data_IF_736744687062
#
_entry.id   IF_736744687062
#
_cell.length_a   1.000
_cell.length_b   1.000
_cell.length_c   1.000
_cell.angle_alpha   90.00
_cell.angle_beta   90.00
_cell.angle_gamma   90.00
#
_symmetry.space_group_name_H-M   'P 1'
#
loop_
_entity.id
_entity.type
_entity.pdbx_description
1 polymer ?
#
# COMPACT_ATOMS: atom_id res chain seq x y z
N UNK A 1 1.15 -17.33 -4.65
CA UNK A 1 1.82 -18.05 -2.82
C UNK A 1 1.93 -16.58 -2.67
N UNK A 2 1.82 -15.89 -1.45
CA UNK A 2 1.91 -14.43 -0.75
C UNK A 2 3.37 -15.00 -0.34
N UNK A 3 4.25 -13.92 -0.91
CA UNK A 3 6.02 -14.16 -0.81
C UNK A 3 5.84 -12.43 0.56
N UNK A 4 7.17 -12.78 1.39
CA UNK A 4 7.06 -11.30 2.28
C UNK A 4 7.91 -11.62 3.03
N UNK A 5 9.08 -10.79 3.11
CA UNK A 5 10.42 -10.68 3.98
C UNK A 5 10.18 -9.09 4.40
N UNK A 6 11.00 -9.13 6.13
CA UNK A 6 11.44 -7.62 6.32
C UNK A 6 12.63 -7.34 5.94
N UNK A 7 12.23 -5.82 5.60
CA UNK A 7 13.52 -5.04 4.90
C UNK A 7 14.26 -4.80 5.63
N UNK A 8 15.96 -4.44 5.19
CA UNK A 8 17.19 -4.61 6.23
C UNK A 8 17.08 -2.92 6.59
N UNK A 9 16.06 -1.87 6.76
CA UNK A 9 15.90 -1.37 7.09
C UNK A 9 15.14 -0.61 8.31
N UNK A 10 14.29 -1.85 8.33
CA UNK A 10 13.85 -1.83 9.88
C UNK A 10 14.78 -1.51 10.71
N UNK A 11 14.31 -0.10 11.47
CA UNK A 11 15.18 -0.07 13.38
C UNK A 11 15.13 -0.65 14.19
N UNK A 12 14.17 -1.73 14.01
CA UNK A 12 13.82 -2.57 15.41
C UNK A 12 13.89 -3.84 14.74
N UNK A 13 14.10 -4.82 15.52
CA UNK A 13 13.82 -6.65 15.37
C UNK A 13 12.93 -7.55 16.32
N UNK A 14 12.82 -6.88 17.87
CA UNK A 14 12.74 -7.36 19.12
C UNK A 14 11.44 -6.44 19.50
N UNK A 15 11.53 -5.52 19.66
CA UNK A 15 10.99 -4.34 20.65
C UNK A 15 10.22 -3.50 20.03
N UNK A 16 9.52 -3.78 19.12
CA UNK A 16 9.19 -2.94 17.48
C UNK A 16 7.73 -2.13 17.91
N UNK A 17 7.95 -1.03 18.30
CA UNK A 17 7.06 -0.11 18.79
C UNK A 17 5.36 -0.24 17.46
N UNK A 18 6.41 0.32 16.36
CA UNK A 18 5.50 0.61 15.06
C UNK A 18 5.83 -0.86 14.30
N UNK A 19 4.64 -1.15 13.63
CA UNK A 19 4.90 -2.20 12.41
C UNK A 19 4.33 -1.50 11.46
N UNK A 20 5.50 -1.62 10.28
CA UNK A 20 5.22 -0.12 9.02
C UNK A 20 4.99 -1.95 7.63
N UNK A 21 3.65 -1.99 6.96
CA UNK A 21 3.64 -3.38 6.26
C UNK A 21 3.70 -2.59 4.54
N UNK A 22 4.28 -2.67 3.48
CA UNK A 22 4.30 -2.21 2.06
C UNK A 22 3.41 -3.27 1.66
N UNK A 23 2.21 -3.36 0.66
CA UNK A 23 1.82 -4.26 0.20
C UNK A 23 1.81 -4.23 -1.32
N UNK A 24 2.44 -5.42 -2.15
CA UNK A 24 2.88 -4.75 -3.16
C UNK A 24 1.18 -5.12 -4.40
N UNK A 25 1.34 -4.57 -5.04
CA UNK A 25 0.20 -5.05 -6.31
C UNK A 25 0.74 -5.68 -7.39
N UNK A 26 0.37 -5.54 -8.45
CA UNK A 26 0.33 -6.54 -9.70
C UNK A 26 1.77 -6.04 -10.09
N UNK A 27 3.20 -7.54 -10.50
CA UNK A 27 3.69 -7.17 -11.64
C UNK A 27 5.36 -6.22 -10.15
N UNK A 28 5.20 -6.27 -8.91
CA UNK A 28 6.00 -5.73 -8.09
C UNK A 28 7.73 -6.35 -8.46
N UNK A 29 8.08 -5.85 -8.23
CA UNK A 29 9.75 -6.23 -8.06
C UNK A 29 10.14 -5.92 -6.41
N UNK A 30 10.83 -6.65 -6.12
CA UNK A 30 11.44 -6.71 -4.91
C UNK A 30 11.91 -5.38 -4.32
N UNK A 31 12.70 -5.03 -5.04
CA UNK A 31 13.60 -3.56 -4.88
C UNK A 31 12.16 -2.39 -5.06
N UNK A 32 11.39 -2.48 -5.23
CA UNK A 32 10.12 -1.62 -5.56
C UNK A 32 9.95 -0.25 -4.20
N UNK A 33 9.98 -1.05 -3.01
CA UNK A 33 9.91 -0.36 -1.95
C UNK A 33 10.89 -0.11 -0.87
N UNK A 34 12.42 -0.33 -1.38
CA UNK A 34 13.26 -0.09 -0.89
C UNK A 34 14.16 1.39 -0.37
N UNK A 35 13.72 2.03 -1.47
CA UNK A 35 13.88 3.49 -1.07
C UNK A 35 12.65 4.54 -0.07
N UNK A 36 11.66 4.33 -0.53
CA UNK A 36 10.51 4.51 0.57
C UNK A 36 10.23 3.89 1.77
N UNK A 37 11.02 2.60 1.92
CA UNK A 37 11.62 1.89 3.52
C UNK A 37 12.47 2.34 4.16
N UNK A 38 13.80 3.16 3.16
CA UNK A 38 14.47 4.13 3.78
C UNK A 38 14.18 5.34 4.41
N UNK A 39 12.64 6.13 3.95
CA UNK A 39 12.60 7.20 4.05
C UNK A 39 11.46 6.88 5.28
N UNK A 40 10.94 5.85 5.34
CA UNK A 40 10.34 5.62 6.65
C UNK A 40 11.31 5.28 8.00
N UNK A 41 12.52 4.30 7.58
CA UNK A 41 13.65 4.23 8.61
C UNK A 41 14.25 5.56 9.61
N UNK A 42 14.12 6.71 8.51
CA UNK A 42 14.65 8.06 9.30
C UNK A 42 13.45 8.91 10.22
N UNK A 43 12.31 8.35 9.63
CA UNK A 43 11.19 8.69 10.56
C UNK A 43 10.75 8.48 11.92
N UNK A 44 10.57 6.97 11.26
CA UNK A 44 10.39 6.24 12.94
C UNK A 44 11.17 5.47 13.63
N UNK A 45 11.72 6.04 15.17
CA UNK A 45 12.74 5.03 15.63
C UNK A 45 12.86 3.74 15.69
N UNK A 46 11.81 2.94 15.89
CA UNK A 46 11.00 1.68 16.37
C UNK A 46 10.26 1.30 15.37
N UNK A 47 10.41 1.07 13.69
CA UNK A 47 9.73 0.55 12.96
C UNK A 47 10.30 -0.98 12.52
N UNK A 48 8.94 -1.99 12.94
CA UNK A 48 9.40 -2.71 11.87
C UNK A 48 9.03 -2.57 10.60
N UNK A 49 9.84 -2.94 9.21
CA UNK A 49 9.36 -2.71 7.91
C UNK A 49 8.93 -4.21 7.31
N UNK A 50 8.06 -4.53 7.04
CA UNK A 50 7.45 -5.76 6.25
C UNK A 50 6.93 -5.49 5.11
N UNK A 51 7.71 -6.36 4.12
CA UNK A 51 7.44 -6.02 2.82
C UNK A 51 6.75 -7.82 2.26
N UNK A 52 4.82 -7.30 1.72
CA UNK A 52 4.22 -8.34 1.48
C UNK A 52 3.78 -8.03 0.02
N UNK A 53 4.06 -9.31 -0.67
CA UNK A 53 4.15 -9.60 -1.85
C UNK A 53 2.27 -10.44 -2.32
N UNK A 54 1.44 -10.36 -2.23
CA UNK A 54 -0.03 -10.69 -2.04
C UNK A 54 -0.04 -11.46 -3.54
N UNK A 55 0.49 -11.04 -4.64
CA UNK A 55 0.69 -11.43 -6.09
C UNK A 55 2.08 -12.29 -6.59
N UNK A 56 2.85 -12.64 -5.52
CA UNK A 56 4.06 -12.44 -5.54
C UNK A 56 4.80 -11.61 -6.52
N UNK A 57 6.51 -12.09 -6.62
CA UNK A 57 7.28 -11.54 -6.84
C UNK A 57 7.42 -11.73 -8.48
N UNK A 58 7.73 -10.37 -9.03
CA UNK A 58 8.26 -10.24 -10.83
C UNK A 58 9.88 -10.49 -10.86
N UNK A 59 10.81 -11.14 -9.86
CA UNK A 59 12.05 -11.50 -10.09
C UNK A 59 12.73 -12.51 -10.71
N UNK A 60 13.19 -12.23 -11.45
CA UNK A 60 14.08 -13.10 -12.56
C UNK A 60 12.97 -13.72 -13.18
N UNK A 61 11.64 -13.35 -13.78
CA UNK A 61 10.62 -13.61 -14.31
C UNK A 61 10.89 -12.67 -15.49
N UNK A 62 10.98 -13.70 -17.40
CA UNK A 62 10.93 -13.33 -18.63
C UNK A 62 10.52 -14.01 -19.44
N UNK A 63 9.97 -13.26 -20.40
CA UNK A 63 9.01 -13.77 -21.35
C UNK A 63 7.92 -14.07 -21.35
N UNK A 64 7.76 -15.91 -21.50
CA UNK A 64 6.56 -16.36 -20.99
C UNK A 64 6.10 -16.93 -19.87
N UNK A 65 7.19 -16.75 -19.12
CA UNK A 65 6.87 -17.29 -17.44
C UNK A 65 6.96 -15.44 -16.75
N UNK A 66 6.78 -13.96 -17.25
CA UNK A 66 6.20 -12.90 -16.79
C UNK A 66 4.76 -12.89 -17.35
N UNK A 67 4.93 -13.12 -18.91
CA UNK A 67 3.42 -13.24 -19.26
C UNK A 67 1.91 -13.84 -18.65
N UNK A 68 3.08 -15.06 -18.31
CA UNK A 68 1.76 -16.16 -17.14
C UNK A 68 1.83 -15.68 -15.79
N UNK A 69 2.59 -14.70 -15.17
CA UNK A 69 2.69 -13.97 -14.33
C UNK A 69 1.54 -13.58 -13.84
N UNK A 70 1.47 -12.22 -15.12
CA UNK A 70 1.11 -11.23 -14.96
C UNK A 70 -0.77 -11.85 -15.35
N UNK A 71 -1.23 -12.96 -16.18
CA UNK A 71 -2.48 -13.25 -16.52
C UNK A 71 -3.38 -13.67 -15.26
N UNK A 72 -2.38 -14.21 -13.99
CA UNK A 72 -2.53 -14.86 -13.23
C UNK A 72 -2.63 -14.21 -11.72
N UNK A 73 -2.21 -12.80 -11.88
CA UNK A 73 -2.09 -11.75 -10.84
C UNK A 73 -3.20 -10.84 -11.21
N UNK A 74 -3.42 -10.55 -12.92
CA UNK A 74 -4.78 -9.89 -13.21
C UNK A 74 -6.14 -10.17 -12.92
N UNK A 75 -5.83 -11.78 -12.54
CA UNK A 75 -7.48 -12.53 -12.85
C UNK A 75 -7.41 -12.48 -10.48
N UNK A 76 -6.10 -12.59 -9.85
CA UNK A 76 -6.55 -12.80 -8.84
C UNK A 76 -6.85 -10.89 -8.06
N UNK A 77 -6.16 -9.93 -8.73
CA UNK A 77 -6.53 -8.41 -8.52
C UNK A 77 -8.00 -8.34 -9.09
N UNK A 78 -8.27 -8.84 -10.11
CA UNK A 78 -9.85 -8.54 -10.93
C UNK A 78 -10.55 -9.39 -9.49
N UNK A 79 -10.41 -10.94 -8.99
CA UNK A 79 -11.16 -11.09 -7.88
C UNK A 79 -11.19 -10.43 -6.25
N UNK A 80 -9.90 -9.91 -5.94
CA UNK A 80 -10.03 -8.80 -4.99
C UNK A 80 -10.71 -7.83 -5.21
N UNK A 81 -10.65 -6.82 -6.16
CA UNK A 81 -11.59 -5.66 -6.49
C UNK A 81 -13.15 -5.87 -6.13
N UNK A 82 -13.84 -7.25 -6.16
CA UNK A 82 -15.37 -7.34 -6.17
C UNK A 82 -15.61 -8.01 -5.02
N UNK A 83 -14.57 -8.97 -4.27
CA UNK A 83 -14.85 -9.34 -3.24
C UNK A 83 -14.18 -9.38 -1.47
N UNK A 84 -14.97 -8.47 -0.65
CA UNK A 84 -14.67 -8.41 0.52
C UNK A 84 -13.18 -9.19 1.39
N UNK A 85 -13.42 -10.45 1.26
CA UNK A 85 -12.27 -11.53 1.51
C UNK A 85 -11.80 -12.48 0.42
N UNK A 86 -10.43 -12.46 0.73
CA UNK A 86 -9.95 -13.45 -0.40
C UNK A 86 -8.68 -14.22 0.36
N UNK A 87 -7.65 -15.42 0.05
CA UNK A 87 -7.13 -15.85 0.69
C UNK A 87 -5.75 -15.11 0.58
N UNK A 88 -5.50 -14.26 -0.27
CA UNK A 88 -4.73 -13.16 0.02
C UNK A 88 -4.64 -12.02 1.29
N UNK A 89 -6.16 -11.78 1.50
CA UNK A 89 -6.69 -10.90 2.41
C UNK A 89 -5.94 -11.77 3.81
N UNK A 90 -6.42 -13.19 3.86
CA UNK A 90 -6.35 -13.85 4.80
C UNK A 90 -4.30 -14.48 4.67
N UNK A 91 -3.87 -14.63 4.33
CA UNK A 91 -2.64 -14.93 4.20
C UNK A 91 -1.45 -13.06 4.85
N UNK A 92 -1.87 -11.80 4.44
CA UNK A 92 -1.88 -11.20 4.93
C UNK A 92 -2.09 -10.61 5.99
N UNK A 93 -2.81 -10.84 6.14
CA UNK A 93 -3.68 -11.03 8.14
C UNK A 93 -2.64 -12.00 8.94
N UNK A 94 -2.26 -12.88 8.68
CA UNK A 94 -1.82 -14.18 9.27
C UNK A 94 -0.01 -13.24 9.14
N UNK A 95 0.25 -12.88 8.32
CA UNK A 95 1.92 -12.62 8.48
C UNK A 95 2.17 -11.18 9.64
N UNK A 96 1.16 -10.54 8.81
CA UNK A 96 0.95 -9.21 9.97
C UNK A 96 0.90 -9.80 11.56
N UNK A 97 0.22 -10.52 11.43
CA UNK A 97 -0.16 -10.98 13.07
C UNK A 97 0.87 -11.70 13.71
N UNK A 98 1.70 -12.24 13.03
CA UNK A 98 3.39 -13.06 13.37
C UNK A 98 4.26 -11.59 13.30
N UNK A 99 4.15 -10.49 12.94
CA UNK A 99 4.93 -9.74 13.57
C UNK A 99 4.14 -8.32 14.65
N UNK A 100 3.24 -8.32 14.62
CA UNK A 100 2.48 -7.99 15.36
C UNK A 100 2.26 -8.29 16.80
N UNK A 101 2.38 -8.94 17.86
CA UNK A 101 2.48 -9.29 19.00
C UNK A 101 2.87 -8.37 20.05
N UNK A 102 3.79 -6.94 19.65
CA UNK A 102 4.02 -6.43 20.80
C UNK A 102 4.12 -5.05 19.82
N UNK A 103 3.16 -4.32 19.09
CA UNK A 103 3.40 -3.35 18.34
C UNK A 103 2.09 -2.82 19.01
N UNK A 104 2.27 -1.06 19.37
CA UNK A 104 1.21 -0.37 19.45
C UNK A 104 0.75 0.00 18.48
N UNK A 105 1.55 0.53 17.37
CA UNK A 105 0.82 0.94 15.99
C UNK A 105 1.18 0.06 14.49
N UNK A 106 -0.55 -0.06 13.83
CA UNK A 106 0.03 -0.77 12.47
C UNK A 106 -0.38 -0.14 11.53
N UNK A 107 0.64 0.55 10.77
CA UNK A 107 0.84 1.30 9.42
C UNK A 107 0.60 -0.31 8.07
N UNK A 108 -0.41 -0.03 7.43
CA UNK A 108 -0.48 -0.92 5.94
C UNK A 108 -0.39 0.38 4.98
N UNK A 109 0.58 0.04 4.17
CA UNK A 109 0.55 1.23 2.67
C UNK A 109 1.17 -0.15 1.56
N UNK A 110 -0.77 0.22 0.89
CA UNK A 110 -0.64 -0.56 -0.33
C UNK A 110 -0.69 0.19 -1.42
N UNK A 111 -0.13 -0.65 -2.95
CA UNK A 111 -0.13 0.05 -4.39
C UNK A 111 -0.53 -0.40 -5.00
N UNK A 112 -0.95 0.15 -5.73
CA UNK A 112 -2.14 -0.38 -6.90
C UNK A 112 -2.89 -1.49 -6.57
N UNK A 113 -2.82 -2.83 -7.01
CA UNK A 113 -4.07 -3.80 -6.05
C UNK A 113 -3.66 -4.03 -5.13
N UNK A 114 -2.38 -3.87 -4.21
CA UNK A 114 -1.84 -3.69 -2.98
C UNK A 114 -2.86 -3.07 -1.99
N UNK A 115 -3.22 -1.91 -2.48
CA UNK A 115 -3.69 -1.09 -1.80
C UNK A 115 -5.48 -1.67 -1.25
N UNK A 116 -6.14 -2.57 -2.19
CA UNK A 116 -7.40 -2.78 -1.97
C UNK A 116 -6.95 -4.34 -1.00
N UNK A 117 -5.73 -4.82 -0.87
CA UNK A 117 -5.74 -6.01 -0.05
C UNK A 117 -5.32 -5.12 1.37
N UNK A 118 -4.45 -4.21 1.50
CA UNK A 118 -4.11 -3.40 2.50
C UNK A 118 -5.58 -3.23 3.11
N UNK A 119 -6.33 -2.12 2.63
CA UNK A 119 -7.50 -1.43 3.64
C UNK A 119 -8.07 -3.02 3.74
N UNK A 120 -8.73 -4.22 2.57
CA UNK A 120 -9.25 -4.94 3.77
C UNK A 120 -8.22 -6.24 4.82
N UNK A 121 -7.27 -6.14 4.93
CA UNK A 121 -6.67 -6.69 5.31
C UNK A 121 -6.00 -5.76 6.97
N UNK A 122 -6.50 -5.05 6.82
CA UNK A 122 -6.67 -3.57 8.17
C UNK A 122 -7.89 -3.91 8.82
N UNK A 123 -9.35 -4.12 7.76
CA UNK A 123 -10.51 -4.89 8.25
C UNK A 123 -10.70 -5.61 8.65
N UNK A 124 -10.18 -6.83 8.00
CA UNK A 124 -9.98 -8.21 8.94
C UNK A 124 -9.32 -8.38 10.14
N UNK A 125 -8.32 -7.77 10.22
CA UNK A 125 -7.28 -7.73 11.37
C UNK A 125 -7.81 -6.94 12.47
N UNK A 126 -8.94 -5.94 12.14
CA UNK A 126 -9.41 -5.17 13.30
C UNK A 126 -10.98 -6.38 13.86
N UNK A 127 -11.47 -6.61 13.05
CA UNK A 127 -12.80 -7.20 13.34
C UNK A 127 -12.82 -8.49 14.03
N UNK A 128 -11.45 -9.16 13.19
CA UNK A 128 -11.97 -10.62 13.71
C UNK A 128 -10.16 -10.77 14.76
N UNK A 129 -9.28 -9.97 14.63
CA UNK A 129 -8.05 -10.36 15.73
C UNK A 129 -8.36 -9.38 16.36
N UNK A 130 -9.27 -7.99 17.10
CA UNK A 130 -9.18 -7.08 18.21
C UNK A 130 -8.16 -6.07 17.45
N UNK A 131 -7.54 -5.87 16.49
CA UNK A 131 -6.07 -5.15 16.22
C UNK A 131 -6.49 -3.61 16.22
N UNK A 132 -5.95 -2.85 17.27
CA UNK A 132 -6.16 -1.32 17.29
C UNK A 132 -5.24 -0.56 16.45
N UNK A 133 -5.12 1.01 16.44
CA UNK A 133 -4.80 1.89 15.89
C UNK A 133 -3.60 1.63 14.53
N UNK A 134 -4.90 0.55 13.70
CA UNK A 134 -4.25 0.66 12.24
C UNK A 134 -4.55 1.90 11.49
N UNK A 135 -3.50 1.77 10.54
CA UNK A 135 -3.84 3.39 9.29
C UNK A 135 -3.29 2.75 8.44
N UNK A 136 -3.96 2.79 7.21
CA UNK A 136 -4.09 2.32 6.21
C UNK A 136 -4.01 2.97 5.02
N UNK A 137 -2.91 3.19 3.87
CA UNK A 137 -2.99 4.25 2.74
C UNK A 137 -2.90 3.34 1.99
N UNK A 138 -3.59 3.66 0.91
CA UNK A 138 -4.04 3.39 -0.07
C UNK A 138 -3.49 3.92 -1.37
N UNK A 139 -2.53 3.61 -2.21
CA UNK A 139 -1.24 4.64 -3.08
C UNK A 139 -1.87 3.88 -4.21
N UNK A 140 -2.45 4.76 -5.20
CA UNK A 140 -2.01 4.25 -6.46
C UNK A 140 -3.32 3.72 -6.97
N UNK A 141 -4.00 3.11 -5.94
CA UNK A 141 -4.65 1.80 -6.10
C UNK A 141 -6.04 2.09 -7.01
N UNK A 142 -6.96 1.15 -7.96
CA UNK A 142 -8.07 1.31 -8.52
C UNK A 142 -9.22 1.69 -6.96
N UNK A 143 -9.83 2.37 -7.46
CA UNK A 143 -11.42 2.14 -6.29
C UNK A 143 -12.07 1.14 -6.38
N UNK A 144 -12.83 0.86 -5.38
CA UNK A 144 -13.43 -0.65 -4.83
C UNK A 144 -14.34 -0.24 -3.99
N UNK A 145 -15.18 -1.20 -3.65
CA UNK A 145 -16.23 -0.99 -2.84
C UNK A 145 -16.16 -0.93 -1.49
N UNK A 146 -16.21 0.49 -0.81
CA UNK A 146 -15.81 1.07 1.15
C UNK A 146 -17.51 1.01 1.33
N UNK A 147 -17.20 -0.16 2.58
CA UNK A 147 -18.79 0.02 3.55
C UNK A 147 -18.90 1.51 4.16
N UNK A 148 -19.92 1.49 4.52
CA UNK A 148 -20.23 3.22 5.11
C UNK A 148 -20.09 2.35 6.86
N UNK A 149 -18.91 2.69 7.66
CA UNK A 149 -18.44 2.23 8.45
C UNK A 149 -17.57 2.98 9.14
N UNK A 150 -17.41 3.30 10.76
CA UNK A 150 -16.09 3.61 11.63
C UNK A 150 -14.64 3.87 11.19
N UNK A 151 -14.79 2.78 10.71
CA UNK A 151 -13.30 2.12 10.01
C UNK A 151 -12.42 2.94 8.91
N UNK A 152 -12.73 3.57 7.96
CA UNK A 152 -12.88 4.28 6.62
C UNK A 152 -12.15 5.16 7.35
N UNK A 153 -12.70 5.67 8.31
CA UNK A 153 -11.59 7.04 8.83
C UNK A 153 -10.06 6.71 9.32
N UNK A 154 -9.97 5.73 9.05
CA UNK A 154 -8.35 5.51 8.97
C UNK A 154 -7.70 5.26 7.87
N UNK A 155 -8.71 4.93 6.75
CA UNK A 155 -7.99 4.97 5.20
C UNK A 155 -8.23 6.32 4.40
N UNK A 156 -6.89 6.41 4.35
CA UNK A 156 -6.48 7.34 3.28
C UNK A 156 -5.98 7.17 2.03
N UNK A 157 -6.29 7.63 0.68
CA UNK A 157 -6.34 7.11 -0.46
C UNK A 157 -5.50 8.19 -0.98
N UNK A 158 -4.18 7.62 -1.73
CA UNK A 158 -3.30 9.02 -2.71
C UNK A 158 -2.81 8.59 -3.45
N UNK A 159 -3.12 9.60 -4.67
CA UNK A 159 -2.98 9.90 -6.12
C UNK A 159 -1.72 10.76 -6.29
N UNK A 160 -1.30 10.59 -7.60
CA UNK A 160 -0.80 11.25 -7.89
C UNK A 160 -1.59 12.71 -8.61
N UNK A 161 -0.67 13.68 -9.07
CA UNK A 161 -1.63 15.00 -9.63
C UNK A 161 -1.35 14.19 -11.36
N UNK A 162 -0.45 13.82 -11.60
CA UNK A 162 -0.77 12.97 -12.61
C UNK A 162 -1.65 12.44 -13.30
N UNK A 163 -2.18 12.03 -14.51
CA UNK A 163 -3.38 11.11 -14.74
C UNK A 163 -2.62 9.49 -14.71
N UNK A 164 -2.93 8.53 -13.36
CA UNK A 164 -2.56 7.87 -13.49
C UNK A 164 -4.09 6.52 -13.53
N UNK A 165 -3.88 5.65 -14.97
CA UNK A 165 -5.21 5.05 -15.18
C UNK A 165 -5.83 4.31 -14.31
N UNK A 166 -5.07 3.51 -13.52
CA UNK A 166 -5.06 2.64 -12.17
C UNK A 166 -6.69 2.89 -11.38
N UNK A 167 -5.89 4.72 -10.71
CA UNK A 167 -6.70 5.18 -9.55
C UNK A 167 -8.29 5.50 -10.50
N UNK A 168 -9.02 5.71 -11.67
CA UNK A 168 -9.80 6.05 -12.52
C UNK A 168 -11.06 4.25 -12.50
N UNK A 169 -9.96 3.44 -12.51
CA UNK A 169 -10.75 2.04 -12.13
C UNK A 169 -11.47 1.87 -10.99
N UNK A 170 -12.73 1.53 -10.97
CA UNK A 170 -13.96 1.36 -10.61
C UNK A 170 -14.59 2.62 -9.62
N UNK A 171 -15.11 2.16 -8.32
CA UNK A 171 -16.00 3.07 -7.57
C UNK A 171 -15.97 3.00 -6.27
N UNK A 172 -15.67 3.58 -5.37
CA UNK A 172 -16.21 3.65 -3.82
C UNK A 172 -17.42 3.01 -3.53
N UNK A 173 -18.26 3.68 -4.30
CA UNK A 173 -19.09 3.30 -4.06
C UNK A 173 -20.27 1.80 -5.08
N UNK A 174 -21.16 1.09 -4.45
CA UNK A 174 -21.71 -0.15 -5.52
C UNK A 174 -23.56 0.94 -5.62
N UNK A 175 -23.56 1.37 -6.62
CA UNK A 175 -24.81 1.40 -6.99
C UNK A 175 -26.01 0.83 -6.69
N UNK A 176 -26.72 1.74 -5.89
CA UNK A 176 -28.47 0.70 -5.44
C UNK A 176 -27.80 0.04 -4.43
N UNK A 177 -26.42 0.01 -3.64
CA UNK A 177 -26.21 -0.72 -2.30
C UNK A 177 -26.55 0.42 -1.57
N UNK A 178 -27.29 -0.17 -0.29
CA UNK A 178 -27.22 0.62 1.17
C UNK A 178 -25.99 -0.03 2.02
N UNK A 179 -24.96 -0.87 2.02
CA UNK A 179 -24.16 -1.52 2.57
C UNK A 179 -22.51 -0.25 1.86
N UNK A 180 -22.74 0.01 0.60
CA UNK A 180 -21.60 0.15 0.08
C UNK A 180 -21.19 1.38 -0.41
N UNK A 181 -21.63 2.51 0.52
CA UNK A 181 -21.80 3.93 -0.01
C UNK A 181 -20.98 4.82 0.39
N UNK A 182 -19.47 3.97 0.84
CA UNK A 182 -18.71 5.05 1.45
C UNK A 182 -17.34 5.65 0.37
N UNK A 183 -16.49 6.17 1.49
CA UNK A 183 -15.79 7.12 0.46
C UNK A 183 -14.62 6.78 2.00
N UNK A 184 -13.09 7.07 1.21
CA UNK A 184 -12.07 7.09 1.98
C UNK A 184 -12.19 8.13 3.24
N UNK A 185 -11.79 8.17 4.64
CA UNK A 185 -11.92 8.83 5.49
C UNK A 185 -10.88 10.13 4.70
N UNK A 186 -9.97 10.34 3.80
CA UNK A 186 -9.29 11.09 3.14
C UNK A 186 -8.62 10.58 1.93
N UNK A 187 -8.97 12.08 1.18
CA UNK A 187 -8.21 11.48 -0.62
C UNK A 187 -7.00 13.07 0.05
N UNK A 188 -5.71 12.57 -0.34
CA UNK A 188 -4.85 13.30 -1.06
C UNK A 188 -4.08 13.09 -2.29
N UNK A 189 -4.34 14.66 -2.92
CA UNK A 189 -3.00 14.50 -4.05
C UNK A 189 -1.90 14.79 -3.74
N UNK A 190 -0.65 14.06 -4.41
CA UNK A 190 0.88 14.96 -4.36
C UNK A 190 1.34 14.85 -5.71
N UNK A 191 2.01 15.64 -5.49
CA UNK A 191 3.13 16.30 -6.74
C UNK A 191 4.05 15.56 -7.23
N UNK A 192 4.29 14.24 -7.98
CA UNK A 192 5.35 13.49 -8.07
C UNK A 192 6.06 14.25 -9.26
N UNK A 193 7.42 13.36 -9.60
CA UNK A 193 8.10 13.62 -10.99
C UNK A 193 7.02 13.88 -11.94
N UNK A 194 7.24 14.87 -12.57
CA UNK A 194 6.40 15.03 -13.37
C UNK A 194 6.49 14.51 -14.96
N UNK A 195 7.49 13.84 -15.09
CA UNK A 195 8.22 13.30 -16.09
C UNK A 195 7.58 11.85 -16.51
N UNK A 196 7.33 11.52 -15.39
CA UNK A 196 6.70 9.94 -15.14
C UNK A 196 5.01 10.27 -15.76
N UNK A 197 4.76 9.77 -16.99
CA UNK A 197 3.80 9.47 -17.31
C UNK A 197 2.85 8.02 -17.72
N UNK A 198 1.79 7.74 -17.48
CA UNK A 198 1.03 6.74 -17.99
C UNK A 198 1.68 5.45 -16.75
N UNK A 199 1.76 4.09 -17.50
CA UNK A 199 2.71 3.25 -16.63
C UNK A 199 3.79 3.43 -15.48
N UNK A 200 4.85 4.30 -16.03
CA UNK A 200 5.87 4.80 -15.23
C UNK A 200 5.32 5.25 -14.45
N UNK A 201 4.27 6.74 -14.50
CA UNK A 201 3.79 7.09 -13.47
C UNK A 201 3.30 6.37 -12.38
N UNK A 202 2.76 5.03 -12.67
CA UNK A 202 1.89 4.10 -11.15
C UNK A 202 2.70 3.59 -10.46
N UNK A 203 4.30 3.28 -11.65
CA UNK A 203 5.17 2.33 -11.13
C UNK A 203 6.22 3.41 -9.80
N UNK A 204 5.78 4.41 -9.93
CA UNK A 204 7.22 5.16 -9.68
C UNK A 204 6.83 5.71 -7.94
N UNK A 205 5.22 5.51 -7.27
CA UNK A 205 5.37 6.34 -5.99
C UNK A 205 6.01 5.82 -5.15
N UNK A 206 6.94 4.75 -5.35
CA UNK A 206 7.77 4.66 -4.09
C UNK A 206 9.06 4.83 -4.15
N UNK A 207 9.27 4.66 -5.92
CA UNK A 207 11.13 5.15 -6.16
C UNK A 207 11.86 6.11 -5.58
N UNK A 208 13.07 5.96 -5.74
CA UNK A 208 13.70 7.39 -5.83
C UNK A 208 13.40 8.22 -7.39
N UNK A 209 12.76 8.60 -7.80
CA UNK A 209 12.92 8.92 -8.98
C UNK A 209 12.61 10.75 -8.21
N UNK A 210 13.86 11.40 -8.94
CA UNK A 210 14.32 12.91 -8.68
C UNK A 210 13.98 13.56 -9.39
N UNK A 211 12.84 15.01 -8.92
CA UNK A 211 12.98 16.02 -10.11
C UNK A 211 13.48 17.37 -9.06
N UNK A 212 13.26 18.46 -9.84
CA UNK A 212 13.93 19.89 -8.97
C UNK A 212 12.08 20.18 -9.09
N UNK A 213 11.54 20.92 -7.88
CA UNK A 213 10.21 21.35 -8.01
C UNK A 213 10.44 22.90 -8.47
N UNK A 214 9.27 23.65 -8.25
CA UNK A 214 8.91 25.28 -9.14
C UNK A 214 9.91 26.40 -7.72
N UNK A 215 10.79 25.99 -7.12
CA UNK A 215 12.00 26.38 -6.12
C UNK A 215 13.07 26.25 -6.66
N UNK A 216 13.21 24.58 -7.11
CA UNK A 216 15.12 24.55 -7.46
C UNK A 216 15.05 23.85 -6.71
N UNK A 217 14.00 22.87 -5.66
CA UNK A 217 14.35 22.13 -4.60
C UNK A 217 14.30 20.54 -5.41
N UNK A 218 15.34 19.58 -4.95
CA UNK A 218 15.51 18.46 -5.76
C UNK A 218 14.81 17.35 -4.38
N UNK A 219 13.36 17.09 -4.67
CA UNK A 219 12.92 15.58 -4.22
C UNK A 219 13.01 14.42 -4.74
N UNK A 220 12.48 13.56 -4.08
CA UNK A 220 11.95 12.63 -4.58
C UNK A 220 10.79 11.44 -4.45
N UNK A 221 10.30 10.84 -5.20
CA UNK A 221 8.81 10.75 -4.64
C UNK A 221 8.23 9.63 -3.49
N UNK A 222 9.32 9.00 -3.13
CA UNK A 222 9.47 8.22 -2.08
C UNK A 222 9.37 8.96 -0.56
N UNK A 223 10.23 10.24 -0.71
CA UNK A 223 10.24 11.04 0.21
C UNK A 223 9.29 11.78 0.33
N UNK A 224 8.71 12.82 -0.51
CA UNK A 224 7.23 12.94 -0.70
C UNK A 224 5.98 12.46 -0.22
N UNK A 225 6.16 11.31 -0.72
CA UNK A 225 5.09 10.25 -0.13
C UNK A 225 5.07 10.08 1.44
N UNK A 226 6.44 9.11 1.60
CA UNK A 226 6.35 8.83 3.14
C UNK A 226 6.41 10.25 4.19
N UNK A 227 7.19 11.62 3.73
CA UNK A 227 6.58 12.69 4.71
C UNK A 227 5.36 12.70 4.68
N UNK A 228 4.56 12.26 3.56
CA UNK A 228 2.86 12.80 3.72
C UNK A 228 2.57 12.00 4.71
N UNK A 229 2.83 10.60 4.80
CA UNK A 229 2.31 9.57 5.53
C UNK A 229 2.53 9.71 6.80
N UNK A 230 3.86 10.04 7.00
CA UNK A 230 4.38 10.47 8.52
C UNK A 230 3.90 11.53 9.49
N UNK A 231 3.93 13.19 8.37
CA UNK A 231 2.67 14.25 8.40
C UNK A 231 1.24 13.86 9.66
N UNK A 232 0.70 12.60 8.92
CA UNK A 232 -0.69 12.50 9.42
C UNK A 232 -0.92 11.06 9.76
N UNK A 233 0.79 10.47 10.25
CA UNK A 233 0.91 9.41 11.37
C UNK A 233 2.33 9.21 12.46
N UNK A 234 2.61 10.73 12.75
CA UNK A 234 3.86 10.75 13.32
C UNK A 234 4.25 10.32 14.63
N UNK A 235 5.29 9.88 14.65
CA UNK A 235 6.25 8.91 15.49
C UNK A 235 6.04 9.77 16.95
N UNK A 236 5.16 9.21 17.60
CA UNK A 236 4.94 10.05 19.08
C UNK A 236 5.26 9.01 19.92
#
# INVERSE_FOLDING_TARGET
MTESYISPSSTCTEKCRTLVCFIAGILTYRNNFEDAANEIAKRYRHAKIVMIFPYGLANGKQGSALFRLLTRQLSQAGFDLVRDQSRRVKEASHIIRAHAADVERLILIGHSAGGVIAYRTGLELQEHYGAQQIRVFGVGCPKFYLKDIPYNEGFTYITGQNRDRITQIGSWRKPGSKIYKGKPGREIQLDFNPDHQGWRFHASYFLKSSWADANETFRTNSEELIAKIYELCPDH
#
